data_IF_416785796745
#
_entry.id   IF_416785796745
#
_cell.length_a   1.000
_cell.length_b   1.000
_cell.length_c   1.000
_cell.angle_alpha   90.00
_cell.angle_beta   90.00
_cell.angle_gamma   90.00
#
_symmetry.space_group_name_H-M   'P 1'
#
loop_
_entity.id
_entity.type
_entity.pdbx_description
1 polymer ?
#
# COMPACT_ATOMS: atom_id res chain seq x y z
N UNK A 1 -0.40 -36.28 -26.89
CA UNK A 1 -1.12 -35.20 -26.84
C UNK A 1 -0.69 -34.02 -27.17
N UNK A 2 -0.99 -32.69 -27.81
CA UNK A 2 -0.74 -31.84 -28.35
C UNK A 2 -1.23 -30.58 -27.21
N UNK A 3 -0.40 -29.75 -26.74
CA UNK A 3 -0.09 -29.02 -25.44
C UNK A 3 -0.96 -27.70 -26.40
N UNK A 4 -1.73 -27.10 -26.52
CA UNK A 4 -2.51 -25.62 -26.95
C UNK A 4 -1.79 -24.58 -25.88
N UNK A 5 -0.46 -23.92 -26.40
CA UNK A 5 0.00 -23.42 -25.87
C UNK A 5 -1.30 -21.36 -25.90
N UNK A 6 -1.46 -21.49 -24.82
CA UNK A 6 -2.37 -20.25 -24.59
C UNK A 6 -1.25 -18.96 -25.53
N UNK A 7 -1.73 -18.38 -26.27
CA UNK A 7 -1.20 -17.02 -26.23
C UNK A 7 -1.59 -15.70 -24.94
N UNK A 8 -1.19 -15.72 -24.26
CA UNK A 8 -1.18 -14.68 -23.13
C UNK A 8 -1.28 -13.25 -23.62
N UNK A 9 -0.89 -12.99 -24.26
CA UNK A 9 -0.82 -11.78 -25.36
C UNK A 9 -2.59 -11.19 -25.32
N UNK A 10 -3.04 -12.46 -26.37
CA UNK A 10 -4.33 -11.99 -26.63
C UNK A 10 -5.34 -11.89 -25.54
N UNK A 11 -5.85 -12.85 -24.77
CA UNK A 11 -6.03 -12.45 -23.23
C UNK A 11 -5.68 -11.64 -22.51
N UNK A 12 -4.54 -10.92 -22.23
CA UNK A 12 -4.26 -9.50 -21.82
C UNK A 12 -5.01 -8.61 -23.07
N UNK A 13 -5.05 -8.52 -23.75
CA UNK A 13 -5.39 -7.77 -24.68
C UNK A 13 -6.84 -7.56 -24.85
N UNK A 14 -7.67 -8.77 -24.52
CA UNK A 14 -9.49 -8.96 -24.56
C UNK A 14 -9.50 -8.94 -23.26
N UNK A 15 -8.80 -8.84 -22.77
CA UNK A 15 -9.32 -8.48 -20.57
C UNK A 15 -9.03 -6.89 -20.21
N UNK A 16 -8.14 -6.33 -21.24
CA UNK A 16 -7.83 -4.99 -21.21
C UNK A 16 -9.09 -3.76 -22.22
N UNK A 17 -9.97 -4.59 -22.94
CA UNK A 17 -10.66 -3.77 -23.65
C UNK A 17 -11.87 -2.77 -22.47
N UNK A 18 -12.12 -2.26 -22.77
CA UNK A 18 -12.74 -1.09 -21.97
C UNK A 18 -12.26 -0.44 -20.56
N UNK A 19 -10.99 -1.08 -20.44
CA UNK A 19 -10.19 -0.10 -19.42
C UNK A 19 -9.11 0.86 -19.81
N UNK A 20 -9.96 1.93 -19.28
CA UNK A 20 -8.76 3.03 -18.96
C UNK A 20 -7.35 3.18 -18.60
N UNK A 21 -6.51 3.38 -19.58
CA UNK A 21 -5.03 3.53 -18.72
C UNK A 21 -5.17 4.18 -17.41
N UNK A 22 -4.38 3.95 -16.31
CA UNK A 22 -4.48 4.09 -15.05
C UNK A 22 -3.36 5.61 -15.27
N UNK A 23 -2.82 6.22 -16.46
CA UNK A 23 -1.94 7.51 -16.93
C UNK A 23 -3.25 8.36 -17.36
N UNK A 24 -3.78 7.95 -18.12
CA UNK A 24 -4.63 8.99 -18.61
C UNK A 24 -5.71 10.65 -18.13
N UNK A 25 -5.23 11.16 -18.68
CA UNK A 25 -5.97 12.67 -18.02
C UNK A 25 -7.48 12.55 -18.13
N UNK A 26 -8.02 11.06 -18.66
CA UNK A 26 -9.14 11.12 -18.59
C UNK A 26 -9.76 9.98 -17.71
N UNK A 27 -8.84 9.56 -16.66
CA UNK A 27 -9.38 8.80 -15.81
C UNK A 27 -9.90 9.16 -14.70
N UNK A 28 -11.39 8.90 -14.98
CA UNK A 28 -12.20 9.47 -13.40
C UNK A 28 -11.71 8.86 -11.53
N UNK A 29 -11.09 8.43 -11.44
CA UNK A 29 -10.18 7.59 -10.65
C UNK A 29 -9.64 8.54 -9.51
N UNK A 30 -9.49 9.77 -9.93
CA UNK A 30 -8.84 10.87 -9.06
C UNK A 30 -9.79 11.64 -7.74
N UNK A 31 -11.37 11.62 -8.09
CA UNK A 31 -11.57 12.34 -6.78
C UNK A 31 -12.68 11.03 -6.04
N UNK A 32 -13.93 11.02 -6.86
CA UNK A 32 -14.79 9.76 -6.37
C UNK A 32 -14.83 8.43 -6.46
N UNK A 33 -13.49 7.68 -6.93
CA UNK A 33 -14.00 6.33 -6.90
C UNK A 33 -12.74 5.91 -6.81
N UNK A 34 -11.43 6.64 -6.40
CA UNK A 34 -10.18 6.72 -5.92
C UNK A 34 -9.84 5.61 -5.06
N UNK A 35 -11.00 6.32 -3.42
CA UNK A 35 -10.66 5.26 -2.13
C UNK A 35 -11.28 3.74 -2.45
N UNK A 36 -12.63 3.48 -3.06
CA UNK A 36 -13.01 2.55 -3.43
C UNK A 36 -11.70 1.19 -3.95
N UNK A 37 -11.09 2.15 -5.31
CA UNK A 37 -10.58 1.46 -6.13
C UNK A 37 -9.21 1.01 -5.34
N UNK A 38 -8.98 1.70 -4.28
CA UNK A 38 -7.73 0.99 -4.06
C UNK A 38 -7.53 0.32 -2.64
N UNK A 39 -9.02 0.41 -2.31
CA UNK A 39 -9.12 -0.90 -1.16
C UNK A 39 -9.43 -1.79 -1.59
N UNK A 40 -10.04 -2.41 -2.63
CA UNK A 40 -10.41 -3.24 -3.87
C UNK A 40 -9.49 -3.72 -4.55
N UNK A 41 -8.83 -2.99 -4.77
CA UNK A 41 -7.46 -3.38 -6.19
C UNK A 41 -6.51 -3.36 -6.21
N UNK A 42 -5.35 -2.48 -4.80
CA UNK A 42 -4.54 -2.00 -4.81
C UNK A 42 -3.90 -2.58 -3.58
N UNK A 43 -4.56 -3.86 -2.81
CA UNK A 43 -4.53 -4.09 -1.77
C UNK A 43 -4.21 -5.70 -1.56
N UNK A 44 -2.84 -5.91 -0.38
CA UNK A 44 -2.69 -6.96 -0.49
C UNK A 44 -2.66 -6.89 1.15
N UNK A 45 -3.66 -8.19 1.41
CA UNK A 45 -3.91 -8.66 2.79
C UNK A 45 -3.02 -9.74 3.52
N UNK A 46 -2.78 -9.67 4.29
CA UNK A 46 -1.82 -10.75 4.89
C UNK A 46 -2.95 -11.28 6.43
N UNK A 47 -3.48 -11.93 6.23
CA UNK A 47 -4.78 -12.64 7.09
C UNK A 47 -4.48 -12.71 8.77
N UNK A 48 -5.34 -12.22 9.05
CA UNK A 48 -5.50 -12.50 11.05
C UNK A 48 -5.25 -13.65 11.67
N UNK A 49 -3.58 -13.29 11.87
CA UNK A 49 -3.06 -14.60 13.18
C UNK A 49 -2.12 -14.03 13.63
N UNK A 50 -1.95 -14.45 14.96
CA UNK A 50 -0.10 -14.47 15.64
C UNK A 50 1.14 -15.00 14.81
N UNK A 51 1.06 -13.83 13.18
CA UNK A 51 2.04 -13.92 12.18
C UNK A 51 3.54 -13.70 12.57
N UNK A 52 4.47 -14.25 13.52
CA UNK A 52 5.65 -13.51 14.02
C UNK A 52 6.55 -13.27 12.64
N UNK A 53 6.67 -11.79 12.10
CA UNK A 53 7.72 -11.41 10.97
C UNK A 53 6.86 -11.00 10.01
N UNK A 54 5.87 -10.32 9.90
CA UNK A 54 5.39 -9.54 9.22
C UNK A 54 5.46 -8.99 9.39
N UNK A 55 5.84 -7.72 10.43
CA UNK A 55 6.28 -6.71 10.66
C UNK A 55 7.91 -6.30 9.70
N UNK A 56 8.76 -7.58 9.89
CA UNK A 56 10.43 -7.43 9.55
C UNK A 56 10.17 -8.04 8.16
N UNK A 57 9.34 -8.43 7.50
CA UNK A 57 8.70 -8.69 5.79
C UNK A 57 8.43 -7.57 5.45
N UNK A 58 7.53 -6.53 6.08
CA UNK A 58 7.11 -4.88 5.79
C UNK A 58 7.90 -4.29 5.16
N UNK A 59 9.43 -4.48 6.72
CA UNK A 59 10.70 -4.01 6.59
C UNK A 59 11.44 -3.99 5.47
N UNK A 60 11.17 -5.31 5.02
CA UNK A 60 12.27 -6.09 3.74
C UNK A 60 11.75 -5.45 2.88
N UNK A 61 10.10 -5.15 2.82
CA UNK A 61 9.90 -4.77 1.31
C UNK A 61 10.45 -3.47 1.22
N UNK A 62 10.03 -2.50 2.21
CA UNK A 62 10.26 -1.02 2.21
C UNK A 62 11.88 -0.81 2.23
N UNK A 63 12.53 -1.94 2.49
CA UNK A 63 13.86 -1.36 2.06
C UNK A 63 14.59 -2.03 0.79
N UNK A 64 13.96 -3.21 0.30
CA UNK A 64 14.23 -2.92 -1.92
C UNK A 64 13.44 -2.46 -2.66
N UNK A 65 12.53 -1.15 -1.84
CA UNK A 65 11.51 -0.51 -2.82
C UNK A 65 12.42 0.67 -3.15
N UNK A 66 12.31 0.90 -4.48
CA UNK A 66 13.44 1.93 -5.14
C UNK A 66 12.41 2.91 -5.05
N UNK A 67 11.22 3.07 -4.52
CA UNK A 67 10.43 4.38 -4.46
C UNK A 67 10.13 4.92 -2.98
N UNK A 68 9.56 5.99 -3.17
CA UNK A 68 8.81 6.32 -1.89
C UNK A 68 8.02 5.40 -0.96
N UNK A 69 8.17 5.67 0.48
CA UNK A 69 7.41 4.15 0.81
C UNK A 69 6.67 4.76 1.88
N UNK A 70 5.44 4.76 2.46
CA UNK A 70 5.06 5.32 3.64
C UNK A 70 4.87 4.11 4.23
N UNK A 71 5.35 4.17 5.56
CA UNK A 71 4.70 3.08 6.76
C UNK A 71 3.90 3.61 7.90
N UNK A 72 2.66 3.26 8.10
CA UNK A 72 2.18 3.38 9.29
C UNK A 72 1.83 2.48 10.05
N UNK A 73 1.72 3.13 11.13
CA UNK A 73 1.60 2.30 12.02
C UNK A 73 0.62 2.97 13.20
N UNK A 74 -0.82 2.29 13.62
CA UNK A 74 -1.91 2.18 14.55
C UNK A 74 -1.06 3.37 15.77
N UNK A 75 0.07 3.20 16.33
CA UNK A 75 -0.02 4.00 17.41
C UNK A 75 1.61 4.96 17.51
N UNK A 76 1.10 5.95 17.75
CA UNK A 76 2.00 6.94 17.86
C UNK A 76 2.64 7.13 18.84
N UNK A 77 3.55 5.83 19.50
CA UNK A 77 4.37 5.46 20.66
C UNK A 77 5.10 4.54 20.18
N UNK A 78 5.37 3.50 18.69
CA UNK A 78 6.43 2.59 18.17
C UNK A 78 7.60 3.77 17.58
N UNK A 79 7.77 5.07 17.58
CA UNK A 79 8.53 5.36 16.85
C UNK A 79 10.11 4.66 16.47
N UNK A 80 9.85 3.60 17.70
CA UNK A 80 11.34 2.71 18.10
C UNK A 80 10.99 1.44 17.33
N UNK A 81 9.72 0.70 16.79
CA UNK A 81 9.82 -0.74 16.70
C UNK A 81 10.21 -0.84 15.22
N UNK A 82 10.17 0.00 14.43
CA UNK A 82 10.58 -0.08 12.61
C UNK A 82 11.92 -0.04 12.89
N UNK A 83 12.97 1.26 13.63
CA UNK A 83 14.00 1.28 13.50
C UNK A 83 14.51 -0.03 14.53
N UNK A 84 14.17 -0.06 15.30
CA UNK A 84 14.34 -1.32 16.47
C UNK A 84 14.95 -2.73 15.37
N UNK A 85 13.53 -2.62 14.63
CA UNK A 85 13.44 -3.97 14.20
C UNK A 85 14.33 -4.56 12.66
N UNK A 86 14.59 -2.85 12.15
CA UNK A 86 15.86 -2.69 11.17
C UNK A 86 17.06 -2.91 11.32
N UNK A 87 17.28 -2.86 12.61
CA UNK A 87 18.76 -2.33 13.31
C UNK A 87 19.61 -1.18 12.74
N UNK A 88 18.53 0.27 12.39
CA UNK A 88 18.89 1.02 12.18
C UNK A 88 19.06 2.06 12.94
N UNK A 89 20.23 3.16 13.17
CA UNK A 89 20.21 4.16 13.78
C UNK A 89 19.00 5.25 13.19
N UNK A 90 18.58 5.74 11.86
CA UNK A 90 17.93 6.33 11.08
C UNK A 90 17.17 5.71 10.17
N UNK A 91 15.67 6.19 9.84
CA UNK A 91 15.12 5.50 8.65
C UNK A 91 15.60 6.51 7.75
N UNK A 92 16.03 4.96 6.47
CA UNK A 92 15.92 5.53 4.93
C UNK A 92 15.39 6.25 4.74
N UNK A 93 16.20 7.40 3.56
CA UNK A 93 15.46 8.68 3.03
C UNK A 93 14.54 8.41 2.12
N UNK A 94 13.93 6.88 1.46
CA UNK A 94 13.03 6.58 1.00
C UNK A 94 11.85 6.28 1.99
N UNK A 95 11.76 6.16 2.85
CA UNK A 95 10.85 5.75 3.81
C UNK A 95 10.39 6.68 4.84
N UNK A 96 9.20 7.04 4.68
CA UNK A 96 8.61 7.73 5.51
C UNK A 96 7.48 6.95 6.19
N UNK A 97 7.69 7.24 7.75
CA UNK A 97 6.94 6.08 8.80
C UNK A 97 6.04 7.55 9.45
N UNK A 98 4.59 6.73 9.66
CA UNK A 98 3.50 7.99 10.45
C UNK A 98 3.02 7.25 11.10
N UNK A 99 2.20 7.84 12.52
CA UNK A 99 1.36 7.48 13.48
C UNK A 99 0.08 7.12 12.20
N UNK A 100 -1.14 6.49 12.55
CA UNK A 100 -2.46 6.54 11.90
C UNK A 100 -3.25 8.18 11.91
N UNK A 101 -2.91 8.82 13.16
CA UNK A 101 -3.20 10.30 13.46
C UNK A 101 -2.74 11.56 12.92
N UNK A 102 -1.37 11.01 12.21
CA UNK A 102 -1.07 12.02 10.85
C UNK A 102 -1.31 12.29 9.81
N UNK A 103 -2.02 10.54 9.39
CA UNK A 103 -2.44 10.85 8.11
C UNK A 103 -2.95 11.96 7.54
N UNK A 104 -2.61 12.15 5.86
CA UNK A 104 -3.57 12.87 5.24
C UNK A 104 -2.88 14.43 5.62
N UNK A 105 -1.06 14.20 5.70
CA UNK A 105 -0.42 15.50 5.64
C UNK A 105 0.64 15.77 4.62
N UNK A 106 1.09 14.22 4.04
CA UNK A 106 2.12 14.29 3.47
C UNK A 106 1.76 14.75 2.31
N UNK A 107 3.28 15.38 2.12
CA UNK A 107 3.13 16.46 1.24
C UNK A 107 3.85 15.66 -0.25
N UNK A 108 4.38 14.46 0.15
CA UNK A 108 4.67 13.73 -0.90
C UNK A 108 3.75 12.46 -1.73
N UNK A 109 4.08 11.83 -2.45
CA UNK A 109 3.68 10.28 -2.92
C UNK A 109 4.29 9.26 -2.74
N UNK A 110 3.53 8.56 -2.87
CA UNK A 110 4.11 6.80 -1.97
C UNK A 110 3.89 5.75 -3.14
N UNK A 111 4.77 4.97 -3.76
CA UNK A 111 4.34 4.30 -4.14
C UNK A 111 4.42 3.11 -3.74
N UNK A 112 4.57 2.47 -2.60
CA UNK A 112 4.56 1.44 -1.58
C UNK A 112 3.74 2.52 -0.21
N UNK A 113 2.39 1.70 0.31
CA UNK A 113 2.25 2.11 1.39
C UNK A 113 2.12 0.56 2.03
N UNK A 114 2.47 0.36 3.32
CA UNK A 114 2.68 -0.68 4.33
C UNK A 114 1.94 0.29 5.65
N UNK A 115 0.88 -0.87 6.09
CA UNK A 115 -0.12 -0.86 7.17
C UNK A 115 0.29 -1.90 7.85
N UNK A 116 1.26 -1.85 9.35
CA UNK A 116 1.29 -2.58 10.11
C UNK A 116 -0.27 -2.60 11.30
N UNK A 117 -0.18 -4.13 11.76
CA UNK A 117 -1.23 -3.59 12.78
C UNK A 117 -2.73 -3.47 12.02
N UNK A 118 -2.99 -3.76 10.55
CA UNK A 118 -3.86 -3.14 9.96
C UNK A 118 -5.55 -3.59 10.64
N UNK A 119 -5.70 -4.42 11.52
CA UNK A 119 -6.56 -4.73 12.24
C UNK A 119 -6.73 -4.34 13.13
N UNK A 120 -5.64 -3.58 13.76
CA UNK A 120 -6.19 -2.71 15.17
C UNK A 120 -6.22 -0.85 14.10
N UNK A 121 -5.54 -0.82 13.55
CA UNK A 121 -5.81 0.64 13.01
C UNK A 121 -7.32 0.70 12.26
N UNK A 122 -7.49 -0.05 11.31
CA UNK A 122 -8.94 -0.25 10.74
C UNK A 122 -10.27 0.11 11.90
N UNK A 123 -10.23 -0.80 13.10
CA UNK A 123 -10.85 -0.54 14.62
C UNK A 123 -10.69 0.59 15.16
N UNK A 124 -9.82 1.22 14.68
CA UNK A 124 -9.40 2.81 15.56
C UNK A 124 -10.30 4.08 14.82
N UNK A 125 -9.33 3.83 13.22
CA UNK A 125 -9.53 4.92 12.10
C UNK A 125 -10.79 4.86 11.23
N UNK A 126 -11.91 3.87 11.26
CA UNK A 126 -12.36 3.49 10.41
C UNK A 126 -12.14 3.40 8.84
N UNK A 127 -12.24 1.81 8.36
CA UNK A 127 -11.67 1.43 7.10
C UNK A 127 -12.06 2.06 5.82
N UNK A 128 -12.61 3.11 5.43
CA UNK A 128 -13.14 3.52 4.38
C UNK A 128 -12.05 5.31 4.42
N UNK A 129 -12.18 5.87 5.56
CA UNK A 129 -11.57 6.69 6.15
C UNK A 129 -9.80 6.82 5.71
N UNK A 130 -8.79 6.02 6.15
CA UNK A 130 -8.05 5.44 5.52
C UNK A 130 -7.51 5.57 4.34
N UNK A 131 -8.48 5.12 3.58
CA UNK A 131 -7.99 4.78 2.17
C UNK A 131 -8.44 6.45 1.38
N UNK A 132 -9.45 7.41 1.94
CA UNK A 132 -9.57 8.42 1.50
C UNK A 132 -8.39 9.65 2.03
N UNK A 133 -7.92 9.34 3.20
CA UNK A 133 -6.61 10.30 3.34
C UNK A 133 -5.73 9.54 2.87
N UNK A 134 -5.48 8.14 2.24
CA UNK A 134 -4.43 7.49 1.29
C UNK A 134 -4.44 8.31 -0.28
N UNK A 135 -5.58 8.16 -0.70
CA UNK A 135 -5.73 8.90 -2.53
C UNK A 135 -5.44 10.23 -2.54
N UNK A 136 -4.65 10.79 -1.76
CA UNK A 136 -4.13 11.43 -1.97
C UNK A 136 -2.72 12.00 -1.35
N UNK A 137 -2.09 11.02 -1.50
CA UNK A 137 -1.25 10.95 -0.59
C UNK A 137 -0.05 10.01 -1.36
N UNK A 138 -0.57 9.15 -2.58
CA UNK A 138 -0.06 7.66 -3.65
C UNK A 138 -0.13 8.07 -5.18
N UNK A 139 0.90 7.41 -5.33
CA UNK A 139 0.94 7.54 -6.57
C UNK A 139 -0.30 6.51 -7.14
N UNK A 140 -0.42 6.48 -8.69
CA UNK A 140 -1.49 5.98 -9.17
C UNK A 140 -1.49 4.30 -9.09
N UNK A 141 0.06 3.86 -9.36
CA UNK A 141 0.80 2.51 -9.73
C UNK A 141 0.88 2.36 -7.92
N UNK A 142 -0.12 2.72 -6.92
CA UNK A 142 0.78 2.49 -5.44
C UNK A 142 0.06 0.65 -5.31
N UNK A 143 1.08 -0.06 -4.59
CA UNK A 143 1.00 -0.80 -3.42
C UNK A 143 0.80 -1.11 -2.19
N UNK A 144 -0.27 -1.51 -1.81
CA UNK A 144 -0.61 -1.24 -0.38
C UNK A 144 -0.82 -2.35 0.57
N UNK A 145 0.35 -2.49 1.46
CA UNK A 145 0.01 -4.17 2.36
C UNK A 145 -0.50 -3.85 3.41
N UNK A 146 -1.43 -4.52 3.71
CA UNK A 146 -2.32 -4.42 5.07
C UNK A 146 -1.66 -6.03 5.96
N UNK A 147 -1.25 -5.42 6.82
CA UNK A 147 -0.64 -6.37 7.74
C UNK A 147 -1.31 -6.49 9.20
N UNK A 148 -2.25 -7.87 9.46
CA UNK A 148 -3.04 -8.00 10.17
C UNK A 148 -2.49 -9.09 11.28
#
# INVERSE_FOLDING_TARGET
MSKTHVNYNIVVEELSKGLTDLDSKDNPFTERYGPNALSEFRTIRYGTGRQTGLTDFGVELAKNHKGKVLFVNPKGFLEDDVLFRLGLEDLPENITQISGYQMGTEKEKYSLVIVDNAGVFFSMFRYMKFFRLLANSVTKDVVIHLMG
#
